data_IF_112597956907
#
_entry.id   IF_112597956907
#
_cell.length_a   1.000
_cell.length_b   1.000
_cell.length_c   1.000
_cell.angle_alpha   90.00
_cell.angle_beta   90.00
_cell.angle_gamma   90.00
#
_symmetry.space_group_name_H-M   'P 1'
#
loop_
_entity.id
_entity.type
_entity.pdbx_description
1 polymer ?
#
# COMPACT_ATOMS: atom_id res chain seq x y z
N UNK A 1 2.30 29.11 9.42
CA UNK A 1 1.40 28.70 8.98
C UNK A 1 1.09 27.60 8.71
N UNK A 2 0.00 26.64 8.54
CA UNK A 2 -0.32 25.34 8.39
C UNK A 2 -0.28 25.16 7.32
N UNK A 3 0.67 24.37 6.51
CA UNK A 3 0.89 24.33 4.81
C UNK A 3 -0.10 23.90 4.01
N UNK A 4 -1.12 23.29 4.65
CA UNK A 4 -2.08 22.34 4.40
C UNK A 4 -3.13 23.12 4.60
N UNK A 5 -3.38 24.26 5.49
CA UNK A 5 -4.47 25.24 4.86
C UNK A 5 -5.52 26.20 4.08
N UNK A 6 -6.22 26.00 3.60
CA UNK A 6 -6.78 26.71 2.58
C UNK A 6 -6.58 25.45 1.11
N UNK A 7 -5.86 24.38 1.05
CA UNK A 7 -5.74 23.55 0.42
C UNK A 7 -7.03 22.52 0.03
N UNK A 8 -7.00 21.88 -1.00
CA UNK A 8 -8.28 20.78 -1.36
C UNK A 8 -8.11 19.73 -1.95
N UNK A 9 -8.80 18.70 -0.89
CA UNK A 9 -8.41 17.42 -1.03
C UNK A 9 -9.61 16.81 -2.07
N UNK A 10 -9.43 15.79 -2.57
CA UNK A 10 -9.99 14.85 -3.18
C UNK A 10 -10.07 13.86 -2.46
N UNK A 11 -11.57 13.02 -2.28
CA UNK A 11 -11.19 11.65 -1.97
C UNK A 11 -11.88 10.68 -2.50
N UNK A 12 -11.14 9.17 -2.91
CA UNK A 12 -11.76 8.07 -3.27
C UNK A 12 -11.88 7.07 -2.44
N UNK A 13 -12.82 6.45 -2.60
CA UNK A 13 -12.50 4.68 -2.23
C UNK A 13 -13.90 3.94 -1.46
N UNK A 14 -13.68 3.41 -0.36
CA UNK A 14 -14.67 2.67 0.15
C UNK A 14 -15.44 3.82 1.33
N UNK A 15 -16.43 3.12 2.25
CA UNK A 15 -17.40 3.11 3.23
C UNK A 15 -16.18 4.01 3.96
N UNK A 16 -15.41 3.72 4.55
CA UNK A 16 -14.32 4.06 5.37
C UNK A 16 -13.93 5.99 5.44
N UNK A 17 -13.92 5.98 3.89
CA UNK A 17 -13.96 7.63 3.12
C UNK A 17 -15.36 7.80 3.56
N UNK A 18 -16.14 7.27 2.81
CA UNK A 18 -17.44 7.76 2.50
C UNK A 18 -18.57 8.04 3.96
N UNK A 19 -17.63 7.39 4.50
CA UNK A 19 -19.05 7.64 6.18
C UNK A 19 -19.89 6.35 6.52
N UNK A 20 -19.76 5.68 5.79
CA UNK A 20 -20.63 4.69 5.49
C UNK A 20 -22.29 4.86 5.64
N UNK A 21 -22.77 4.76 7.31
CA UNK A 21 -24.55 4.94 7.00
C UNK A 21 -24.29 6.39 7.41
N UNK A 22 -22.97 7.35 7.91
CA UNK A 22 -23.17 8.33 8.80
C UNK A 22 -22.70 9.27 7.60
N UNK A 23 -23.59 9.72 6.33
CA UNK A 23 -22.98 10.21 4.90
C UNK A 23 -22.90 11.74 4.77
N UNK A 24 -23.40 12.05 6.14
CA UNK A 24 -22.58 13.83 6.74
C UNK A 24 -21.28 13.95 6.44
N UNK A 25 -20.27 12.92 7.11
CA UNK A 25 -19.15 12.81 7.11
C UNK A 25 -18.31 11.61 7.15
N UNK A 26 -17.20 11.24 6.98
CA UNK A 26 -15.73 10.21 6.73
C UNK A 26 -15.39 10.83 7.75
N UNK A 27 -13.80 10.68 7.94
CA UNK A 27 -12.91 11.14 8.96
C UNK A 27 -11.89 11.59 8.36
N UNK A 28 -12.35 12.17 6.37
CA UNK A 28 -11.38 13.39 5.99
C UNK A 28 -11.90 14.70 6.45
N UNK A 29 -13.45 14.68 6.60
CA UNK A 29 -14.01 15.73 6.71
C UNK A 29 -13.61 16.33 8.19
N UNK A 30 -13.29 15.80 9.09
CA UNK A 30 -13.10 15.84 10.04
C UNK A 30 -11.60 16.81 10.08
N UNK A 31 -10.84 15.93 9.40
CA UNK A 31 -9.50 16.17 9.03
C UNK A 31 -9.41 17.21 8.27
N UNK A 32 -10.24 17.89 7.50
CA UNK A 32 -9.88 18.97 6.71
C UNK A 32 -10.46 20.18 7.49
N UNK A 33 -11.58 19.77 8.23
CA UNK A 33 -12.27 20.83 9.28
C UNK A 33 -11.04 21.34 9.91
N UNK A 34 -10.26 20.27 10.84
CA UNK A 34 -9.33 20.63 11.71
C UNK A 34 -7.91 21.57 11.63
N UNK A 35 -7.82 21.07 10.04
CA UNK A 35 -6.61 21.58 9.48
C UNK A 35 -6.67 22.62 8.08
N UNK A 36 -8.55 23.02 8.12
CA UNK A 36 -8.42 24.45 7.37
C UNK A 36 -8.80 23.74 5.97
N UNK A 37 -9.15 22.56 5.20
CA UNK A 37 -8.91 22.42 3.95
C UNK A 37 -10.26 22.28 3.76
N UNK A 38 -10.18 22.23 2.37
CA UNK A 38 -11.66 21.88 1.58
C UNK A 38 -11.64 20.65 0.78
N UNK A 39 -12.57 19.53 1.47
CA UNK A 39 -12.50 18.26 0.85
C UNK A 39 -14.20 18.07 -0.15
N UNK A 40 -13.41 17.28 -1.00
CA UNK A 40 -14.95 17.23 -2.28
C UNK A 40 -14.59 15.50 -2.67
N UNK A 41 -15.69 14.65 -1.95
CA UNK A 41 -15.28 13.46 -2.01
C UNK A 41 -16.05 12.41 -3.00
N UNK A 42 -15.15 11.94 -3.73
CA UNK A 42 -16.31 10.80 -4.74
C UNK A 42 -16.20 9.29 -3.86
N UNK A 43 -15.91 8.92 -3.07
CA UNK A 43 -15.60 8.15 -2.38
C UNK A 43 -17.52 7.00 -2.04
N UNK A 44 -17.17 5.90 -2.11
CA UNK A 44 -18.39 5.37 -2.39
C UNK A 44 -18.86 3.85 -1.21
N UNK A 45 -19.84 3.97 -0.78
CA UNK A 45 -19.93 2.97 0.32
C UNK A 45 -19.82 1.56 -0.73
N UNK A 46 -19.13 -0.16 -0.14
CA UNK A 46 -18.87 -0.51 -1.25
C UNK A 46 -17.80 -0.58 -2.37
N UNK A 47 -17.39 0.53 -2.57
CA UNK A 47 -16.72 0.23 -3.64
C UNK A 47 -15.50 -0.77 -3.44
N UNK A 48 -15.11 -1.33 -4.51
CA UNK A 48 -13.93 -2.39 -4.46
C UNK A 48 -12.44 -1.42 -5.40
N UNK A 49 -11.06 -1.69 -4.95
CA UNK A 49 -10.36 -1.43 -5.98
C UNK A 49 -10.50 -2.83 -7.39
N UNK A 50 -10.92 -4.14 -7.06
CA UNK A 50 -10.74 -5.18 -8.06
C UNK A 50 -12.40 -4.97 -8.81
N UNK A 51 -12.83 -4.87 -9.57
CA UNK A 51 -14.18 -4.78 -10.62
C UNK A 51 -15.29 -5.05 -9.37
N UNK A 52 -15.93 -3.92 -8.89
CA UNK A 52 -17.00 -4.43 -7.80
C UNK A 52 -18.33 -4.91 -8.91
N UNK A 53 -19.54 -5.00 -7.91
CA UNK A 53 -20.74 -5.27 -8.46
C UNK A 53 -21.08 -3.68 -9.20
N UNK A 54 -21.66 -3.20 -9.92
CA UNK A 54 -21.89 -2.33 -10.13
C UNK A 54 -22.82 -1.48 -8.98
N UNK A 55 -23.18 0.02 -9.30
CA UNK A 55 -23.56 0.81 -8.11
C UNK A 55 -24.95 0.60 -8.05
N UNK A 56 -24.93 0.09 -7.06
CA UNK A 56 -26.77 -0.20 -6.88
C UNK A 56 -28.23 0.72 -6.64
N UNK A 57 -29.13 0.45 -7.12
CA UNK A 57 -30.26 1.55 -6.29
C UNK A 57 -30.31 2.79 -5.19
N UNK A 58 -29.42 1.90 -4.45
CA UNK A 58 -29.08 2.61 -2.84
C UNK A 58 -27.83 3.17 -3.02
N UNK A 59 -26.52 3.29 -4.18
CA UNK A 59 -25.38 3.81 -4.20
C UNK A 59 -24.59 2.58 -3.98
N UNK A 60 -24.71 1.51 -3.29
CA UNK A 60 -23.82 0.78 -2.77
C UNK A 60 -22.87 -0.23 -4.21
N UNK A 61 -21.48 -0.16 -3.92
CA UNK A 61 -20.74 -0.77 -5.03
C UNK A 61 -19.94 0.08 -5.92
N UNK A 62 -19.79 -0.17 -6.83
CA UNK A 62 -18.72 0.23 -7.85
C UNK A 62 -17.14 -0.04 -7.68
N UNK A 63 -16.22 0.66 -8.27
CA UNK A 63 -14.87 0.39 -8.23
C UNK A 63 -14.14 1.66 -8.12
N UNK A 64 -13.23 1.83 -7.43
CA UNK A 64 -12.24 3.07 -7.55
C UNK A 64 -12.11 3.54 -8.58
N UNK A 65 -11.56 2.74 -9.20
CA UNK A 65 -11.10 2.94 -10.89
C UNK A 65 -12.07 4.15 -11.64
N UNK A 66 -13.17 2.92 -12.03
CA UNK A 66 -13.87 3.42 -12.91
C UNK A 66 -15.02 4.83 -12.42
N UNK A 67 -15.58 4.32 -11.52
CA UNK A 67 -17.08 5.26 -10.96
C UNK A 67 -16.57 5.96 -10.04
N UNK A 68 -14.83 6.11 -9.71
CA UNK A 68 -14.99 7.58 -8.64
C UNK A 68 -13.52 8.73 -9.20
N UNK A 69 -12.50 7.49 -9.77
CA UNK A 69 -11.21 8.05 -10.23
C UNK A 69 -11.42 8.82 -11.77
N UNK A 70 -11.73 8.40 -12.54
CA UNK A 70 -12.29 8.35 -14.13
C UNK A 70 -13.47 9.62 -13.83
N UNK A 71 -14.39 9.65 -13.27
CA UNK A 71 -15.66 9.89 -12.91
C UNK A 71 -15.17 11.52 -12.75
N UNK A 72 -14.46 11.72 -12.04
CA UNK A 72 -13.68 13.01 -11.23
C UNK A 72 -12.90 14.00 -12.24
N UNK A 73 -12.12 13.02 -12.75
CA UNK A 73 -11.48 13.48 -14.10
C UNK A 73 -12.57 13.67 -14.97
N UNK A 74 -13.26 13.47 -15.60
CA UNK A 74 -14.24 13.31 -16.81
C UNK A 74 -15.16 14.98 -16.24
N UNK A 75 -15.16 14.91 -15.04
CA UNK A 75 -16.04 16.42 -14.43
C UNK A 75 -15.03 17.71 -13.96
N UNK A 76 -13.23 17.24 -14.73
CA UNK A 76 -12.40 18.54 -14.53
C UNK A 76 -11.91 18.98 -13.02
N UNK A 77 -12.24 17.76 -12.09
CA UNK A 77 -11.57 18.26 -11.21
C UNK A 77 -10.45 18.76 -10.57
N UNK A 78 -9.90 19.86 -9.83
CA UNK A 78 -8.79 19.98 -9.41
C UNK A 78 -8.44 19.81 -8.22
N UNK A 79 -7.25 19.28 -7.42
CA UNK A 79 -6.96 19.31 -6.16
C UNK A 79 -5.54 19.54 -5.98
N UNK A 80 -5.51 19.74 -4.90
CA UNK A 80 -3.58 19.97 -4.51
C UNK A 80 -3.45 18.35 -3.68
N UNK A 81 -4.50 17.41 -2.93
CA UNK A 81 -4.32 16.00 -2.41
C UNK A 81 -5.10 15.01 -3.10
N UNK A 82 -4.75 14.05 -3.24
CA UNK A 82 -5.68 13.04 -3.54
C UNK A 82 -5.59 12.19 -1.91
N UNK A 83 -6.44 11.46 -1.59
CA UNK A 83 -6.56 10.70 -0.34
C UNK A 83 -7.43 10.06 -0.71
N UNK A 84 -6.91 8.30 -0.73
CA UNK A 84 -7.91 6.87 -1.24
C UNK A 84 -7.66 5.95 -0.30
N UNK A 85 -8.29 5.17 0.15
CA UNK A 85 -8.67 3.81 0.50
C UNK A 85 -9.40 2.82 -0.30
N UNK A 86 -9.09 1.54 -0.22
CA UNK A 86 -9.41 0.71 -1.21
C UNK A 86 -8.95 -1.03 -0.46
N UNK A 87 -9.42 -2.07 -0.83
CA UNK A 87 -9.24 -2.99 0.01
C UNK A 87 -10.12 -3.69 0.65
N UNK A 88 -11.08 -3.09 1.47
CA UNK A 88 -12.35 -3.55 2.57
C UNK A 88 -12.98 -4.35 1.88
N UNK A 89 -13.87 -4.42 0.76
CA UNK A 89 -14.52 -4.87 0.21
C UNK A 89 -14.09 -5.93 -0.80
N UNK A 90 -12.84 -5.92 -1.25
CA UNK A 90 -12.00 -6.70 -1.68
C UNK A 90 -11.50 -7.96 -0.69
N UNK A 91 -11.64 -8.26 0.60
CA UNK A 91 -10.91 -8.85 1.61
C UNK A 91 -12.06 -9.67 2.03
N UNK A 92 -11.82 -10.81 0.35
CA UNK A 92 -12.92 -11.86 1.24
C UNK A 92 -11.68 -13.01 0.80
N UNK A 93 -11.73 -14.47 1.13
CA UNK A 93 -10.98 -15.68 1.09
C UNK A 93 -10.97 -15.45 -0.69
N UNK A 94 -11.79 -15.40 -1.33
CA UNK A 94 -11.61 -15.21 -3.08
C UNK A 94 -10.61 -14.95 -3.42
N UNK A 95 -10.52 -13.40 -2.71
CA UNK A 95 -9.52 -12.58 -3.81
C UNK A 95 -8.13 -13.11 -3.63
N UNK A 96 -7.60 -14.19 -2.73
CA UNK A 96 -6.03 -14.83 -2.55
C UNK A 96 -5.63 -15.32 -4.21
N UNK A 97 -6.85 -15.90 -4.91
CA UNK A 97 -6.84 -16.54 -6.39
C UNK A 97 -6.76 -15.14 -7.20
N UNK A 98 -6.68 -14.23 -7.10
CA UNK A 98 -6.67 -13.14 -7.59
C UNK A 98 -5.39 -12.00 -7.22
N UNK A 99 -4.61 -12.20 -6.38
CA UNK A 99 -4.06 -10.60 -6.03
C UNK A 99 -2.96 -10.54 -7.21
N UNK A 100 -2.65 -11.31 -8.05
CA UNK A 100 -1.46 -10.84 -9.33
C UNK A 100 -0.08 -10.59 -8.60
N UNK A 101 0.71 -10.47 -9.52
CA UNK A 101 2.62 -10.04 -9.34
C UNK A 101 2.70 -8.75 -9.40
N UNK A 102 3.27 -8.16 -8.07
CA UNK A 102 3.44 -6.97 -7.70
C UNK A 102 4.84 -6.71 -8.80
N UNK A 103 5.80 -7.51 -9.07
CA UNK A 103 6.52 -7.23 -10.12
C UNK A 103 6.25 -6.55 -11.13
N UNK A 104 5.14 -7.69 -12.28
CA UNK A 104 4.75 -7.68 -12.97
C UNK A 104 3.84 -6.16 -13.18
N UNK A 105 4.57 -4.74 -14.16
CA UNK A 105 3.85 -3.57 -14.65
C UNK A 105 2.63 -4.41 -14.97
N UNK A 106 1.78 -4.83 -14.65
CA UNK A 106 0.59 -5.96 -14.80
C UNK A 106 -0.27 -4.90 -15.88
N UNK A 107 -1.05 -4.98 -16.53
CA UNK A 107 -2.09 -4.02 -17.33
C UNK A 107 -3.18 -4.71 -17.12
N UNK A 108 -3.66 -5.70 -16.90
CA UNK A 108 -5.07 -6.01 -16.39
C UNK A 108 -5.44 -5.69 -14.85
N UNK A 109 -7.04 -5.71 -15.33
CA UNK A 109 -7.61 -5.01 -14.09
C UNK A 109 -8.39 -6.07 -13.66
N UNK A 110 -8.04 -7.29 -13.64
CA UNK A 110 -8.61 -8.63 -13.07
C UNK A 110 -7.70 -9.36 -11.83
N UNK A 111 -7.02 -8.56 -11.45
CA UNK A 111 -6.19 -8.70 -10.41
C UNK A 111 -5.96 -7.66 -9.66
N UNK A 112 -6.21 -7.61 -8.20
CA UNK A 112 -5.38 -6.62 -6.93
C UNK A 112 -4.32 -5.69 -7.57
N UNK A 113 -3.40 -6.52 -7.48
CA UNK A 113 -2.38 -5.66 -7.84
C UNK A 113 -2.48 -4.85 -9.12
N UNK A 114 -2.70 -5.44 -10.30
CA UNK A 114 -3.35 -4.82 -11.79
C UNK A 114 -4.27 -3.76 -10.97
N UNK A 115 -4.99 -3.79 -10.62
CA UNK A 115 -6.47 -3.13 -10.63
C UNK A 115 -6.34 -1.44 -9.48
N UNK A 116 -5.23 -2.12 -8.50
CA UNK A 116 -4.30 -1.08 -7.57
C UNK A 116 -3.30 -0.23 -8.16
N UNK A 117 -2.48 -0.82 -9.05
CA UNK A 117 -1.58 0.19 -10.33
C UNK A 117 -2.36 0.88 -10.84
N UNK A 118 -3.24 0.67 -11.81
CA UNK A 118 -4.03 1.33 -12.75
C UNK A 118 -4.75 2.03 -12.08
N UNK A 119 -5.21 1.85 -10.58
CA UNK A 119 -5.96 3.34 -9.70
C UNK A 119 -5.01 4.42 -9.70
N UNK A 120 -3.80 4.13 -9.29
CA UNK A 120 -2.57 4.66 -8.91
C UNK A 120 -2.14 5.81 -10.03
N UNK A 121 -2.19 4.71 -11.49
CA UNK A 121 -1.50 5.50 -12.43
C UNK A 121 -2.28 6.43 -13.10
N UNK A 122 -3.84 6.27 -13.12
CA UNK A 122 -4.82 7.27 -13.30
C UNK A 122 -5.05 8.50 -12.37
N UNK A 123 -4.86 8.13 -10.98
CA UNK A 123 -4.66 9.33 -10.27
C UNK A 123 -3.64 10.21 -9.88
N UNK A 124 -2.60 9.70 -10.57
CA UNK A 124 -0.97 10.50 -11.06
C UNK A 124 -1.03 11.56 -12.60
N UNK A 125 -2.19 10.46 -13.21
CA UNK A 125 -1.82 10.61 -14.38
C UNK A 125 -2.77 12.21 -14.68
N UNK A 126 -3.70 12.28 -13.90
CA UNK A 126 -5.16 13.24 -13.88
C UNK A 126 -4.52 14.41 -13.24
N UNK A 127 -3.93 13.75 -11.78
CA UNK A 127 -3.80 15.03 -11.17
C UNK A 127 -2.05 15.32 -10.66
N UNK A 128 -1.50 15.26 -11.26
CA UNK A 128 0.23 14.98 -11.86
C UNK A 128 1.23 16.06 -10.60
N UNK A 129 0.66 17.26 -10.21
CA UNK A 129 1.19 18.16 -8.93
C UNK A 129 -0.01 17.63 -7.88
N UNK A 130 -0.82 16.79 -7.90
CA UNK A 130 -1.27 16.67 -6.48
C UNK A 130 -0.69 15.56 -5.77
N UNK A 131 -0.31 16.00 -4.09
CA UNK A 131 -0.13 14.81 -3.54
C UNK A 131 -0.73 13.51 -3.24
N UNK A 132 -0.47 12.49 -3.80
CA UNK A 132 -0.70 11.39 -3.27
C UNK A 132 -1.06 11.00 -1.89
N UNK A 133 -1.88 9.96 -1.45
CA UNK A 133 -1.91 9.57 0.14
C UNK A 133 -2.79 8.38 -0.30
N UNK A 134 -2.45 7.07 0.13
CA UNK A 134 -2.82 5.38 0.10
C UNK A 134 -3.17 5.66 1.77
N UNK A 135 -4.52 5.24 2.12
CA UNK A 135 -4.68 5.03 3.71
C UNK A 135 -5.19 3.84 3.54
N UNK A 136 -3.73 3.17 4.74
CA UNK A 136 -3.92 1.58 4.63
C UNK A 136 -4.70 1.36 6.00
N UNK A 137 -5.86 1.47 5.80
CA UNK A 137 -7.05 1.34 7.07
C UNK A 137 -6.84 0.48 8.28
N UNK A 138 -6.77 0.66 9.26
CA UNK A 138 -6.39 -0.47 9.99
C UNK A 138 -7.51 -1.46 10.82
N UNK A 139 -6.95 -2.99 10.97
CA UNK A 139 -6.64 -3.56 10.90
C UNK A 139 -8.52 -4.32 11.48
N UNK A 140 -9.26 -4.81 10.85
CA UNK A 140 -10.71 -4.72 10.88
C UNK A 140 -11.13 -6.00 10.91
N UNK A 141 -12.20 -6.42 11.75
CA UNK A 141 -12.44 -7.32 12.71
C UNK A 141 -13.59 -8.20 11.65
N UNK A 142 -14.28 -7.71 10.59
CA UNK A 142 -15.11 -8.74 10.32
C UNK A 142 -14.05 -8.84 9.07
N UNK A 143 -13.20 -8.91 8.85
CA UNK A 143 -12.20 -9.43 7.66
C UNK A 143 -11.39 -10.40 7.95
N UNK A 144 -11.24 -11.32 7.31
CA UNK A 144 -9.95 -12.60 7.52
C UNK A 144 -8.47 -11.98 7.59
N UNK A 145 -8.07 -12.22 8.55
CA UNK A 145 -6.56 -11.10 9.00
C UNK A 145 -5.65 -11.76 7.77
N UNK A 146 -5.13 -12.38 6.77
CA UNK A 146 -4.66 -13.34 5.94
C UNK A 146 -4.93 -12.80 5.13
N UNK A 147 -6.27 -12.40 4.49
CA UNK A 147 -6.58 -11.53 3.21
C UNK A 147 -6.48 -10.09 3.25
N UNK A 148 -6.58 -9.76 4.71
CA UNK A 148 -6.19 -8.29 4.61
C UNK A 148 -4.47 -7.85 4.57
N UNK A 149 -3.66 -8.85 5.07
CA UNK A 149 -2.08 -8.85 5.09
C UNK A 149 -2.26 -8.80 3.82
N UNK A 150 -2.51 -10.02 2.74
CA UNK A 150 -2.32 -10.42 1.65
C UNK A 150 -2.37 -8.58 0.35
N UNK A 151 -3.41 -8.01 0.45
CA UNK A 151 -3.88 -7.04 -0.09
C UNK A 151 -2.88 -6.02 0.42
N UNK A 152 -2.86 -5.72 1.48
CA UNK A 152 -2.15 -4.80 2.17
C UNK A 152 -0.38 -4.54 2.01
N UNK A 153 -0.01 -5.69 1.54
CA UNK A 153 1.59 -5.65 1.16
C UNK A 153 1.56 -5.19 -0.15
N UNK A 154 0.49 -6.10 -0.99
CA UNK A 154 0.82 -5.97 -2.60
C UNK A 154 0.38 -4.18 -2.59
N UNK A 155 -0.73 -3.42 -1.48
CA UNK A 155 -0.95 -1.95 -1.58
C UNK A 155 0.47 -0.97 -1.47
N UNK A 156 0.96 -1.59 -0.29
CA UNK A 156 2.48 -0.83 -0.28
C UNK A 156 3.62 -1.03 -0.57
N UNK A 157 3.86 -1.99 -1.24
CA UNK A 157 4.87 -2.38 -2.17
C UNK A 157 4.12 -1.43 -3.59
N UNK A 158 3.05 -1.56 -4.22
CA UNK A 158 3.17 -0.40 -5.09
C UNK A 158 3.09 1.12 -4.80
N UNK A 159 2.09 1.27 -3.67
CA UNK A 159 2.90 2.66 -3.30
C UNK A 159 4.28 3.08 -3.36
N UNK A 160 5.18 2.18 -2.56
CA UNK A 160 6.51 2.69 -2.40
C UNK A 160 7.37 2.75 -4.07
N UNK A 161 6.82 1.52 -5.13
CA UNK A 161 7.31 1.75 -5.81
C UNK A 161 6.42 2.82 -7.17
N UNK A 162 5.49 3.44 -6.78
CA UNK A 162 5.27 4.52 -7.23
C UNK A 162 5.27 5.98 -6.35
N UNK A 163 6.00 6.23 -5.92
CA UNK A 163 5.84 7.10 -4.66
C UNK A 163 4.83 8.04 -4.44
N UNK A 164 3.61 7.04 -4.30
CA UNK A 164 2.93 7.05 -3.16
C UNK A 164 2.86 7.27 -1.65
N UNK A 165 2.21 8.44 -0.87
CA UNK A 165 2.53 8.58 0.63
C UNK A 165 1.78 7.27 0.92
N UNK A 166 2.33 6.98 2.63
CA UNK A 166 1.31 6.25 2.98
C UNK A 166 0.57 6.45 4.10
N UNK A 167 -0.88 6.44 4.75
CA UNK A 167 -0.91 6.98 6.05
C UNK A 167 -0.93 5.05 6.87
N UNK A 168 -0.47 4.38 7.31
CA UNK A 168 -0.46 3.47 7.60
C UNK A 168 -1.08 2.79 8.75
N UNK A 169 -2.46 2.84 9.02
CA UNK A 169 -2.81 3.01 10.07
C UNK A 169 -2.93 1.31 10.37
N UNK A 170 -3.11 0.50 9.02
CA UNK A 170 -2.58 -1.20 9.70
C UNK A 170 -1.74 -1.81 10.24
N UNK A 171 -0.73 -0.94 10.30
CA UNK A 171 0.48 -1.57 10.80
C UNK A 171 0.70 -0.38 12.22
N UNK A 172 0.70 0.94 11.83
CA UNK A 172 1.36 1.38 12.66
C UNK A 172 0.60 2.22 14.20
N UNK A 173 -0.42 1.91 13.82
CA UNK A 173 -1.80 2.45 14.80
C UNK A 173 -2.09 1.07 15.53
N UNK A 174 -2.62 1.36 16.71
CA UNK A 174 -2.89 0.34 18.19
C UNK A 174 -4.64 -0.56 17.83
N UNK A 175 -5.54 0.22 16.79
CA UNK A 175 -6.54 0.00 16.38
C UNK A 175 -6.85 -1.45 15.69
N UNK A 176 -7.35 -2.51 16.54
CA UNK A 176 -7.47 -3.64 15.64
C UNK A 176 -8.66 -4.20 16.40
N UNK A 177 -9.74 -4.18 15.30
CA UNK A 177 -11.34 -4.18 15.78
C UNK A 177 -11.67 -5.35 15.56
N UNK A 178 -10.45 -6.41 15.54
CA UNK A 178 -10.51 -8.17 15.57
C UNK A 178 -10.54 -8.42 17.47
N UNK A 179 -10.27 -7.12 18.22
CA UNK A 179 -10.40 -7.48 19.06
C UNK A 179 -12.16 -7.30 20.19
N UNK A 180 -12.65 -7.83 20.30
CA UNK A 180 -13.87 -7.47 21.26
C UNK A 180 -14.14 -6.32 21.67
N UNK A 181 -13.47 -5.94 22.40
CA UNK A 181 -13.96 -4.67 23.40
C UNK A 181 -13.47 -3.43 22.56
N UNK A 182 -12.19 -3.43 21.82
CA UNK A 182 -11.90 -2.53 20.49
C UNK A 182 -12.98 -1.98 19.22
N UNK A 183 -13.43 -3.45 18.78
CA UNK A 183 -14.57 -3.85 17.97
C UNK A 183 -16.11 -2.48 18.76
N UNK A 184 -16.68 -2.62 19.59
CA UNK A 184 -17.61 -2.36 20.81
C UNK A 184 -17.02 -0.76 21.07
N UNK A 185 -15.66 -0.48 20.66
CA UNK A 185 -15.81 0.68 21.40
C UNK A 185 -15.69 1.87 20.13
N UNK A 186 -15.33 1.23 19.48
CA UNK A 186 -14.38 1.92 18.45
C UNK A 186 -15.13 1.83 16.91
N UNK A 187 -15.87 0.59 16.66
CA UNK A 187 -17.01 0.31 14.98
C UNK A 187 -18.01 0.91 15.40
N UNK A 188 -18.69 1.09 14.32
CA UNK A 188 -20.43 1.54 14.22
C UNK A 188 -20.82 0.52 12.53
N UNK A 189 -22.10 0.15 13.18
CA UNK A 189 -23.11 -0.59 12.11
C UNK A 189 -24.22 -0.14 12.03
N UNK A 190 -24.75 0.87 12.76
CA UNK A 190 -26.70 1.70 12.79
C UNK A 190 -26.41 3.41 13.40
N UNK A 191 -26.86 3.90 13.44
CA UNK A 191 -27.26 5.21 13.90
C UNK A 191 -28.34 5.15 14.90
N UNK A 192 -27.86 5.38 15.72
CA UNK A 192 -28.19 5.80 17.24
C UNK A 192 -28.53 7.40 17.25
N UNK A 193 -29.93 7.52 17.38
CA UNK A 193 -30.03 9.26 17.20
C UNK A 193 -29.69 9.42 16.42
N UNK A 194 -29.35 9.04 14.78
CA UNK A 194 -29.11 9.20 13.98
C UNK A 194 -26.83 9.83 13.43
N UNK A 195 -26.93 9.30 15.16
CA UNK A 195 -25.18 9.14 15.36
C UNK A 195 -24.58 8.24 15.34
N UNK A 196 -23.36 7.56 14.99
CA UNK A 196 -22.52 6.50 15.11
C UNK A 196 -22.65 5.60 16.19
N UNK A 197 -23.16 4.42 16.19
CA UNK A 197 -23.10 3.50 17.51
C UNK A 197 -22.76 1.74 17.24
N UNK A 198 -22.15 1.48 17.87
CA UNK A 198 -22.34 -0.01 17.51
C UNK A 198 -23.72 -0.77 17.63
N UNK A 199 -23.32 -1.92 16.41
CA UNK A 199 -24.37 -2.72 16.76
C UNK A 199 -24.51 -4.04 17.56
N UNK A 200 -25.90 -4.48 17.65
CA UNK A 200 -25.77 -5.66 18.78
C UNK A 200 -25.08 -6.80 18.72
N UNK A 201 -24.47 -7.06 17.14
CA UNK A 201 -23.17 -7.60 16.95
C UNK A 201 -22.21 -7.01 15.84
N UNK A 202 -21.56 -5.92 17.01
CA UNK A 202 -21.02 -5.12 16.01
C UNK A 202 -19.96 -6.03 14.58
N UNK A 203 -19.67 -5.64 13.45
CA UNK A 203 -18.49 -5.85 12.59
C UNK A 203 -17.57 -5.97 12.70
N UNK A 204 -17.02 -4.61 13.60
CA UNK A 204 -15.54 -3.73 13.76
C UNK A 204 -15.39 -3.01 12.12
N UNK A 205 -16.00 -3.29 11.41
CA UNK A 205 -15.32 -2.47 10.05
C UNK A 205 -15.52 -0.77 9.92
N UNK A 206 -16.30 -0.39 10.74
CA UNK A 206 -16.35 1.12 9.90
C UNK A 206 -16.54 1.89 11.48
N UNK A 207 -15.15 2.86 11.52
CA UNK A 207 -14.96 3.74 12.03
C UNK A 207 -15.68 4.69 12.57
N UNK A 208 -16.05 4.20 14.03
CA UNK A 208 -17.25 5.46 14.57
C UNK A 208 -16.57 6.93 15.49
N UNK A 209 -16.87 8.01 15.72
CA UNK A 209 -16.42 9.16 16.24
C UNK A 209 -14.85 9.22 17.19
N UNK A 210 -15.00 8.29 18.05
CA UNK A 210 -14.10 7.70 18.97
C UNK A 210 -13.20 6.88 18.29
N UNK A 211 -13.24 6.30 17.30
CA UNK A 211 -12.08 5.48 16.64
C UNK A 211 -11.47 6.97 15.31
N UNK A 212 -12.28 7.91 15.22
CA UNK A 212 -11.80 8.66 14.35
C UNK A 212 -11.27 9.99 14.76
N UNK A 213 -11.43 10.27 16.17
CA UNK A 213 -10.88 11.19 17.08
C UNK A 213 -9.34 10.82 17.48
N UNK A 214 -9.63 9.10 18.00
CA UNK A 214 -8.02 8.56 18.77
C UNK A 214 -7.35 8.44 17.76
N UNK A 215 -7.48 7.62 16.56
CA UNK A 215 -6.54 7.33 15.81
C UNK A 215 -6.94 7.70 14.13
N UNK A 216 -7.52 8.15 13.15
CA UNK A 216 -7.19 8.61 11.85
C UNK A 216 -7.09 10.23 12.13
N UNK A 217 -7.58 11.04 12.73
CA UNK A 217 -7.95 12.17 12.38
C UNK A 217 -6.38 12.88 12.82
N UNK A 218 -5.87 12.44 14.09
CA UNK A 218 -4.55 12.80 14.65
C UNK A 218 -3.25 12.16 13.55
N UNK A 219 -3.46 10.58 12.82
CA UNK A 219 -2.55 10.35 12.28
C UNK A 219 -2.55 10.91 10.69
N UNK A 220 -3.54 10.69 10.66
CA UNK A 220 -4.05 11.15 8.74
C UNK A 220 -3.28 12.72 8.45
N UNK A 221 -3.75 13.74 9.44
CA UNK A 221 -3.02 15.28 9.38
C UNK A 221 -1.60 15.24 9.32
N UNK A 222 -1.00 14.42 10.55
CA UNK A 222 0.08 14.40 10.61
C UNK A 222 1.04 13.89 8.90
N UNK A 223 0.86 12.74 8.58
CA UNK A 223 1.01 12.42 7.26
C UNK A 223 0.68 13.64 6.25
N UNK A 224 -0.50 14.08 5.86
CA UNK A 224 -0.67 15.01 5.03
C UNK A 224 0.42 16.33 5.35
N UNK A 225 0.71 16.81 6.69
CA UNK A 225 1.42 17.71 7.12
C UNK A 225 3.00 17.36 6.30
N UNK A 226 4.01 16.26 6.99
CA UNK A 226 4.74 15.47 6.79
C UNK A 226 4.90 15.60 4.91
N UNK A 227 3.71 15.54 4.17
CA UNK A 227 3.98 15.13 3.02
C UNK A 227 4.14 16.27 2.21
N UNK A 228 3.62 17.75 2.75
CA UNK A 228 3.37 19.22 2.52
C UNK A 228 5.23 19.33 2.62
N UNK A 229 5.90 18.78 3.31
CA UNK A 229 7.31 19.10 3.32
C UNK A 229 8.13 18.30 2.70
N UNK A 230 8.39 16.78 2.42
CA UNK A 230 9.19 16.10 2.36
C UNK A 230 8.10 15.19 1.61
N UNK A 231 8.41 14.52 0.23
CA UNK A 231 8.50 13.21 0.07
C UNK A 231 9.70 12.53 -0.65
N UNK A 232 10.02 10.95 -0.37
CA UNK A 232 11.11 10.53 -0.70
C UNK A 232 10.30 9.99 -1.78
N UNK A 233 11.29 9.48 -3.48
CA UNK A 233 10.68 9.56 -4.35
C UNK A 233 10.83 7.46 -4.86
N UNK A 234 10.35 7.21 -5.76
CA UNK A 234 9.80 6.02 -5.88
C UNK A 234 11.21 5.31 -5.22
N UNK A 235 10.59 3.90 -4.83
CA UNK A 235 11.55 2.88 -4.11
C UNK A 235 11.30 1.53 -4.88
N UNK A 236 12.55 1.32 -5.56
CA UNK A 236 12.73 -0.18 -6.29
C UNK A 236 13.48 -1.36 -5.52
N UNK A 237 13.32 -2.39 -5.87
CA UNK A 237 14.48 -3.06 -5.26
C UNK A 237 14.74 -4.41 -6.19
N UNK A 238 15.62 -4.95 -6.24
CA UNK A 238 15.86 -6.25 -6.76
C UNK A 238 16.20 -7.66 -5.82
N UNK A 239 15.85 -8.51 -5.99
CA UNK A 239 16.21 -9.52 -4.95
C UNK A 239 16.58 -10.85 -5.72
N UNK A 240 17.74 -11.35 -4.85
CA UNK A 240 18.54 -12.16 -4.98
C UNK A 240 18.68 -13.20 -4.00
N UNK A 241 19.07 -14.51 -4.05
CA UNK A 241 18.66 -15.61 -2.84
C UNK A 241 19.04 -15.21 -1.66
N UNK A 242 20.01 -14.39 -1.09
CA UNK A 242 20.55 -13.98 -0.05
C UNK A 242 20.70 -12.23 0.53
N UNK A 243 20.16 -11.75 -0.80
CA UNK A 243 20.27 -10.38 -0.61
C UNK A 243 19.32 -9.29 -1.47
N UNK A 244 18.91 -8.78 -0.77
CA UNK A 244 17.64 -7.86 -1.47
C UNK A 244 18.70 -6.49 -1.23
N UNK A 245 18.59 -5.71 -2.95
CA UNK A 245 19.53 -4.04 -2.73
C UNK A 245 18.21 -3.05 -3.15
N UNK A 246 18.26 -2.17 -2.46
CA UNK A 246 17.29 -1.39 -2.27
C UNK A 246 17.90 -0.15 -3.11
N UNK A 247 16.75 0.91 -3.70
CA UNK A 247 17.16 2.23 -4.23
C UNK A 247 15.99 2.82 -4.09
N UNK A 248 16.14 4.43 -4.62
CA UNK A 248 15.28 5.60 -4.10
C UNK A 248 15.40 6.22 -4.89
N UNK A 249 14.24 6.78 -5.76
CA UNK A 249 14.74 8.26 -6.26
C UNK A 249 14.79 9.70 -5.83
N UNK A 250 15.65 10.75 -6.51
CA UNK A 250 15.27 11.64 -5.46
C UNK A 250 14.71 12.17 -4.74
N UNK A 251 14.65 12.83 -3.64
CA UNK A 251 13.60 13.00 -2.70
C UNK A 251 13.13 14.50 -2.92
N UNK A 252 11.54 14.72 -2.95
CA UNK A 252 11.21 15.83 -2.83
C UNK A 252 10.93 17.16 -1.57
N UNK A 253 11.10 18.30 -1.52
CA UNK A 253 10.53 18.98 -0.70
C UNK A 253 11.79 19.82 0.37
N UNK A 254 11.93 19.55 1.69
CA UNK A 254 12.78 20.35 2.31
C UNK A 254 13.91 21.05 1.32
N UNK A 255 14.25 21.81 1.09
CA UNK A 255 15.65 21.99 -0.03
C UNK A 255 16.72 22.38 0.77
N UNK A 256 17.95 21.80 0.55
CA UNK A 256 19.19 21.49 1.49
C UNK A 256 19.04 20.47 2.74
N UNK A 257 17.91 19.91 3.21
CA UNK A 257 18.14 19.11 4.09
C UNK A 257 19.31 17.62 3.69
N UNK A 258 20.27 17.59 5.21
CA UNK A 258 20.77 16.48 4.91
C UNK A 258 20.25 15.78 5.33
N UNK A 259 19.96 14.55 4.60
CA UNK A 259 19.16 13.59 4.86
C UNK A 259 19.85 12.08 4.90
N UNK A 260 19.38 11.05 5.85
CA UNK A 260 20.16 10.21 5.53
C UNK A 260 18.90 8.63 6.08
N UNK A 261 19.16 7.82 6.06
CA UNK A 261 18.35 6.86 5.79
C UNK A 261 17.94 5.69 6.77
N UNK A 262 17.64 4.95 7.92
CA UNK A 262 17.54 4.33 8.36
C UNK A 262 16.56 3.65 8.09
N UNK A 263 17.56 1.64 7.90
CA UNK A 263 16.68 0.59 7.64
C UNK A 263 16.83 -0.80 8.66
N UNK A 264 15.43 -0.82 8.78
CA UNK A 264 14.71 -1.78 9.78
C UNK A 264 13.94 -2.87 8.73
N UNK A 265 14.92 -4.52 9.28
CA UNK A 265 14.26 -5.63 8.93
C UNK A 265 13.25 -6.29 9.42
N UNK A 266 12.17 -6.35 9.28
CA UNK A 266 11.40 -7.71 10.69
C UNK A 266 11.63 -6.94 11.53
N UNK A 267 11.04 -5.52 11.91
CA UNK A 267 11.01 -4.98 13.22
C UNK A 267 12.34 -4.25 14.18
N UNK A 268 13.59 -5.09 13.07
CA UNK A 268 15.20 -4.89 14.08
C UNK A 268 15.85 -3.91 12.95
N UNK A 269 16.17 -2.49 13.89
CA UNK A 269 17.54 -1.85 13.10
C UNK A 269 18.32 -2.47 12.05
N UNK A 270 18.75 -2.90 11.23
CA UNK A 270 20.09 -3.21 10.13
C UNK A 270 20.80 -2.28 10.11
N UNK A 271 20.62 -1.06 9.41
CA UNK A 271 21.29 -0.18 9.11
C UNK A 271 21.22 1.34 9.02
N UNK A 272 22.21 2.01 8.23
CA UNK A 272 22.05 3.35 7.83
C UNK A 272 22.83 3.76 6.30
N UNK A 273 22.62 4.64 5.84
CA UNK A 273 23.08 4.85 4.56
C UNK A 273 22.79 6.83 4.04
N UNK A 274 23.30 7.58 3.76
CA UNK A 274 23.40 8.51 3.37
C UNK A 274 23.47 8.71 1.74
N UNK A 275 23.51 7.69 1.41
CA UNK A 275 23.03 7.66 -0.34
C UNK A 275 21.45 6.94 -0.97
N UNK A 276 21.13 7.14 -1.63
CA UNK A 276 19.88 6.37 -1.94
C UNK A 276 19.94 5.46 -2.09
N UNK A 277 20.62 4.45 -1.83
CA UNK A 277 20.64 3.38 -1.98
C UNK A 277 21.24 2.00 -0.50
N UNK A 278 20.34 0.88 -0.37
CA UNK A 278 21.20 0.04 0.60
C UNK A 278 21.00 -1.40 0.05
N UNK A 279 21.96 -2.39 0.41
CA UNK A 279 21.77 -3.56 -0.10
C UNK A 279 21.64 -4.40 1.68
N UNK A 280 20.63 -5.22 1.37
CA UNK A 280 20.52 -6.30 2.98
C UNK A 280 21.08 -7.55 2.60
N UNK A 281 22.15 -7.70 3.35
CA UNK A 281 22.77 -8.69 3.23
C UNK A 281 23.08 -10.08 4.33
N UNK A 282 22.82 -11.39 3.75
CA UNK A 282 22.58 -12.58 4.23
C UNK A 282 21.32 -12.60 5.07
N UNK A 283 20.55 -12.37 3.97
CA UNK A 283 18.84 -13.04 3.98
C UNK A 283 19.09 -14.40 4.05
N UNK A 284 18.03 -14.57 4.31
CA UNK A 284 17.57 -16.48 3.90
C UNK A 284 17.10 -16.52 2.84
N UNK A 285 16.85 -17.72 1.82
CA UNK A 285 16.58 -17.54 0.73
C UNK A 285 14.88 -17.66 1.06
N UNK A 286 14.38 -17.75 -0.29
CA UNK A 286 12.92 -17.73 -0.45
C UNK A 286 12.09 -17.53 1.15
N UNK A 287 12.52 -16.39 1.49
CA UNK A 287 11.99 -15.68 2.61
C UNK A 287 11.38 -14.43 2.23
N UNK A 288 10.67 -14.26 2.91
CA UNK A 288 9.74 -12.87 2.61
C UNK A 288 10.19 -11.71 3.71
N UNK A 289 10.57 -10.13 3.34
CA UNK A 289 10.88 -9.59 4.35
C UNK A 289 10.17 -8.11 4.55
N UNK A 290 9.42 -8.13 5.84
CA UNK A 290 9.11 -6.83 5.85
C UNK A 290 10.11 -5.81 6.24
N UNK A 291 10.20 -4.48 5.29
CA UNK A 291 11.44 -3.37 5.04
C UNK A 291 10.82 -2.12 5.44
N UNK A 292 11.10 -1.50 6.59
CA UNK A 292 10.91 0.13 6.54
C UNK A 292 11.94 0.92 6.53
N UNK A 293 12.45 2.07 5.40
CA UNK A 293 13.50 2.54 4.93
C UNK A 293 12.64 4.31 5.51
N UNK A 294 13.45 4.60 6.52
CA UNK A 294 12.75 5.96 7.18
C UNK A 294 13.88 6.73 6.74
N UNK A 295 13.83 7.94 6.34
CA UNK A 295 13.98 9.04 5.89
C UNK A 295 14.10 9.87 6.93
N UNK A 296 15.00 10.26 7.62
CA UNK A 296 16.25 11.08 8.66
C UNK A 296 16.34 12.32 8.44
N UNK A 297 16.07 13.66 9.15
CA UNK A 297 16.61 15.09 8.99
C UNK A 297 16.87 14.85 10.65
N UNK A 298 18.63 14.86 10.68
CA UNK A 298 19.14 15.00 12.04
C UNK A 298 18.41 13.57 13.20
N UNK A 299 17.22 14.05 14.13
CA UNK A 299 16.59 13.01 14.73
C UNK A 299 15.27 12.93 14.38
N UNK A 300 14.68 13.54 13.53
CA UNK A 300 13.31 13.53 13.42
C UNK A 300 13.07 12.56 11.99
N UNK A 301 12.03 12.04 12.12
CA UNK A 301 11.72 11.10 10.62
C UNK A 301 10.65 11.92 10.02
N UNK A 302 11.22 12.12 9.09
CA UNK A 302 10.47 13.36 7.86
C UNK A 302 9.61 12.21 7.20
N UNK A 303 9.74 10.64 6.68
CA UNK A 303 8.79 10.10 6.33
C UNK A 303 9.24 8.59 6.15
N UNK A 304 8.21 7.43 6.65
CA UNK A 304 8.27 6.35 6.93
C UNK A 304 8.54 5.78 4.93
N UNK A 305 8.51 5.11 4.44
CA UNK A 305 8.28 3.91 3.39
C UNK A 305 8.19 2.53 4.17
N UNK A 306 7.29 1.59 3.94
CA UNK A 306 7.65 0.37 4.24
C UNK A 306 7.10 -0.58 2.88
N UNK A 307 7.80 -1.64 2.53
CA UNK A 307 7.01 -2.63 1.96
C UNK A 307 7.39 -4.04 2.33
N UNK A 308 7.32 -4.97 1.66
CA UNK A 308 7.52 -6.24 1.64
C UNK A 308 8.22 -7.10 0.47
N UNK A 309 9.29 -7.43 0.92
CA UNK A 309 10.09 -7.87 -0.45
C UNK A 309 10.64 -9.61 -0.14
N UNK A 310 10.42 -10.48 -1.06
CA UNK A 310 11.53 -11.73 -0.72
C UNK A 310 12.07 -11.89 -1.48
N UNK A 311 13.44 -12.81 -1.00
CA UNK A 311 14.71 -13.77 -1.48
C UNK A 311 14.35 -14.51 -2.13
N UNK A 312 14.95 -14.96 -3.61
CA UNK A 312 14.59 -16.01 -3.97
C UNK A 312 15.27 -17.09 -4.08
N UNK A 313 14.36 -18.19 -4.10
CA UNK A 313 15.11 -19.60 -3.91
C UNK A 313 16.32 -19.78 -4.34
N UNK A 314 16.93 -20.36 -3.52
CA UNK A 314 18.70 -20.62 -3.46
C UNK A 314 18.81 -21.60 -4.81
N UNK A 315 19.30 -21.22 -5.77
CA UNK A 315 19.46 -22.05 -6.84
C UNK A 315 20.75 -22.77 -6.80
N UNK A 316 20.13 -24.14 -7.17
CA UNK A 316 21.79 -24.74 -7.22
C UNK A 316 22.08 -25.06 -8.53
N UNK A 317 23.69 -25.02 -8.53
CA UNK A 317 24.49 -24.56 -9.67
C UNK A 317 24.87 -25.77 -9.77
N UNK A 318 24.51 -26.31 -10.95
CA UNK A 318 24.83 -27.53 -11.82
C UNK A 318 26.27 -27.30 -12.19
N UNK A 319 27.15 -28.50 -11.98
CA UNK A 319 28.54 -28.48 -12.45
C UNK A 319 28.27 -29.66 -13.64
N UNK A 320 27.97 -28.75 -14.73
CA UNK A 320 28.09 -29.85 -15.97
C UNK A 320 29.15 -30.81 -16.53
N UNK A 321 30.40 -30.66 -16.00
CA UNK A 321 31.42 -31.11 -16.07
C UNK A 321 31.43 -32.57 -15.35
N UNK A 322 30.65 -32.45 -14.04
CA UNK A 322 30.27 -33.65 -13.40
C UNK A 322 29.23 -34.99 -13.70
N UNK A 323 29.00 -35.87 -13.28
CA UNK A 323 27.65 -36.79 -12.79
C UNK A 323 26.32 -35.83 -12.89
N UNK A 324 25.39 -36.01 -13.56
CA UNK A 324 25.19 -37.11 -14.53
C UNK A 324 25.63 -36.33 -15.80
N UNK A 325 26.27 -35.05 -16.20
CA UNK A 325 26.36 -34.32 -17.38
C UNK A 325 27.92 -34.78 -17.72
N UNK A 326 28.60 -35.00 -17.55
CA UNK A 326 29.99 -35.13 -17.68
C UNK A 326 30.37 -34.53 -18.90
N UNK A 327 30.27 -33.09 -19.35
CA UNK A 327 30.27 -32.17 -19.99
C UNK A 327 32.39 -32.08 -20.10
N UNK A 328 32.88 -32.01 -21.77
CA UNK A 328 34.79 -32.16 -21.09
C UNK A 328 34.99 -31.11 -21.72
N UNK A 329 34.20 -29.83 -22.22
CA UNK A 329 34.93 -28.49 -22.91
C UNK A 329 36.33 -28.80 -23.36
N UNK A 330 36.91 -29.50 -23.93
CA UNK A 330 37.97 -29.38 -24.94
C UNK A 330 37.96 -29.07 -26.41
N UNK A 331 36.84 -28.03 -26.66
CA UNK A 331 36.77 -27.66 -27.93
C UNK A 331 36.53 -28.52 -29.14
N UNK A 332 36.57 -29.85 -28.87
CA UNK A 332 36.53 -31.16 -29.83
C UNK A 332 35.10 -31.59 -29.41
N UNK A 333 34.69 -32.27 -28.44
CA UNK A 333 33.86 -33.01 -27.92
C UNK A 333 32.04 -32.06 -28.28
N UNK A 334 31.65 -32.73 -28.74
CA UNK A 334 30.06 -31.73 -29.09
C UNK A 334 29.17 -32.04 -27.42
N UNK A 335 29.45 -31.28 -26.90
CA UNK A 335 28.50 -30.68 -25.40
C UNK A 335 27.29 -31.03 -25.04
N UNK A 336 26.74 -30.79 -26.82
CA UNK A 336 24.90 -29.96 -26.78
C UNK A 336 24.09 -30.67 -25.95
N UNK A 337 24.14 -32.41 -25.97
CA UNK A 337 23.05 -33.22 -24.92
C UNK A 337 23.10 -32.81 -23.64
N UNK A 338 24.71 -33.41 -23.12
CA UNK A 338 24.88 -33.06 -21.93
C UNK A 338 24.37 -31.69 -21.59
N UNK A 339 24.41 -30.52 -21.75
CA UNK A 339 24.01 -29.45 -21.70
C UNK A 339 22.86 -28.86 -21.91
N UNK A 340 21.93 -29.76 -23.22
CA UNK A 340 20.52 -29.61 -22.56
C UNK A 340 19.92 -30.65 -21.97
N UNK A 341 20.46 -31.43 -21.34
CA UNK A 341 20.13 -32.14 -20.60
C UNK A 341 19.98 -31.58 -19.01
N UNK A 342 21.30 -30.92 -19.18
CA UNK A 342 21.41 -29.58 -17.73
C UNK A 342 20.46 -28.89 -17.57
N UNK A 343 19.74 -28.17 -18.94
CA UNK A 343 18.81 -27.31 -18.92
C UNK A 343 17.35 -27.59 -18.65
N UNK A 344 17.37 -29.03 -19.05
CA UNK A 344 16.13 -29.68 -18.83
C UNK A 344 15.79 -29.76 -17.41
N UNK A 345 16.91 -30.23 -16.65
CA UNK A 345 16.90 -30.18 -15.72
C UNK A 345 16.68 -29.23 -14.71
N UNK A 346 17.02 -28.12 -15.13
CA UNK A 346 16.92 -27.01 -14.59
C UNK A 346 15.81 -26.40 -14.60
N UNK A 347 14.94 -26.71 -15.28
CA UNK A 347 13.21 -26.49 -15.56
C UNK A 347 12.73 -26.98 -14.68
N UNK A 348 12.99 -28.42 -14.13
CA UNK A 348 11.85 -28.89 -13.10
C UNK A 348 11.83 -28.83 -11.70
N UNK A 349 12.89 -27.88 -11.04
CA UNK A 349 12.61 -27.12 -10.05
C UNK A 349 12.50 -26.01 -9.76
#
# INVERSE_FOLDING_TARGET
MQKIKGKKVLTFGDSIIDGHLYKKAGFMEFVAEQEGMSVKKYANNGACILPGNPIDEAGLGGMVLSDQVEKAAAENEWADYIVFDGGTNDAYAPVLDMLGDVSQKSVETDTFAGAFRKTVEAIQRNWPKAVVIYVAVHRLGYRERNVQKALHEIALNICAEMGVVTANLYDECELDTADEAMCRKYSFDILKAGLPAPGKNPTGTHPNFAAIETYYLPFVSEVLKKAAEFRMGNVHWNSFDDEIALWWEQTEGRKNGKFHYQIEVNGTWTGETKKSHYCMKNLQADTQYDVKIQAMQGTEVCQTVRLYCKTKRKRTRLDVTQAPYYAVGDGRTMNTGALQKALDDCTNE
#
